data_IF_656915782417
#
_entry.id   IF_656915782417
#
_cell.length_a   1.000
_cell.length_b   1.000
_cell.length_c   1.000
_cell.angle_alpha   90.00
_cell.angle_beta   90.00
_cell.angle_gamma   90.00
#
_symmetry.space_group_name_H-M   'P 1'
#
loop_
_entity.id
_entity.type
_entity.pdbx_description
1 polymer ?
#
# COMPACT_ATOMS: atom_id res chain seq x y z
N UNK A 1 11.12 -9.66 1.98
CA UNK A 1 11.21 -8.16 2.91
C UNK A 1 10.35 -8.78 4.15
N UNK A 2 10.92 -8.64 5.44
CA UNK A 2 9.76 -8.57 6.38
C UNK A 2 9.50 -6.66 6.62
N UNK A 3 8.28 -6.27 7.41
CA UNK A 3 7.53 -5.30 6.93
C UNK A 3 7.60 -4.85 8.66
N UNK A 4 8.50 -3.78 9.25
CA UNK A 4 8.96 -3.57 10.18
C UNK A 4 8.46 -2.20 10.57
N UNK A 5 8.07 -1.33 9.88
CA UNK A 5 7.69 -0.25 10.34
C UNK A 5 6.55 0.52 9.10
N UNK A 6 5.59 1.20 9.45
CA UNK A 6 4.67 1.86 8.89
C UNK A 6 4.10 3.16 8.95
N UNK A 7 3.86 3.92 7.63
CA UNK A 7 2.71 5.19 8.32
C UNK A 7 1.64 5.66 7.92
N UNK A 8 0.74 5.54 8.51
CA UNK A 8 -0.82 5.91 8.23
C UNK A 8 -1.46 7.26 7.80
N UNK A 9 -1.38 7.55 7.04
CA UNK A 9 -2.45 9.03 6.77
C UNK A 9 -3.94 8.54 6.65
N UNK A 10 -4.42 9.43 8.05
CA UNK A 10 -5.82 9.34 7.82
C UNK A 10 -6.73 10.21 7.10
N UNK A 11 -6.43 9.81 5.80
CA UNK A 11 -7.31 10.84 4.72
C UNK A 11 -8.19 9.86 4.37
N UNK A 12 -8.74 8.48 4.21
CA UNK A 12 -9.53 7.48 4.13
C UNK A 12 -10.23 7.47 5.16
N UNK A 13 -11.56 6.68 4.97
CA UNK A 13 -13.13 6.68 5.91
C UNK A 13 -12.14 5.98 6.91
N UNK A 14 -13.26 6.68 8.23
CA UNK A 14 -12.48 6.32 9.41
C UNK A 14 -12.34 5.35 10.33
N UNK A 15 -13.61 4.35 9.62
CA UNK A 15 -13.71 2.54 9.50
C UNK A 15 -12.20 2.28 8.99
N UNK A 16 -12.13 2.51 7.73
CA UNK A 16 -10.92 1.48 6.73
C UNK A 16 -9.54 1.96 7.62
N UNK A 17 -9.41 2.76 7.80
CA UNK A 17 -8.29 3.64 8.45
C UNK A 17 -7.75 2.87 10.04
N UNK A 18 -9.20 2.98 10.64
CA UNK A 18 -8.71 2.10 12.14
C UNK A 18 -8.87 0.42 11.83
N UNK A 19 -9.71 -0.44 11.17
CA UNK A 19 -9.22 -1.56 10.53
C UNK A 19 -7.40 -1.33 10.35
N UNK A 20 -7.10 -0.95 9.21
CA UNK A 20 -6.00 -1.31 9.27
C UNK A 20 -4.50 -0.88 10.02
N UNK A 21 -4.84 0.50 10.40
CA UNK A 21 -4.42 0.66 11.86
C UNK A 21 -4.01 -0.60 12.78
N UNK A 22 -5.41 -1.25 12.93
CA UNK A 22 -5.71 -2.49 13.54
C UNK A 22 -4.93 -3.59 13.08
N UNK A 23 -4.74 -4.12 12.05
CA UNK A 23 -4.28 -4.77 11.25
C UNK A 23 -2.96 -4.73 11.42
N UNK A 24 -2.21 -3.66 10.89
CA UNK A 24 -0.34 -3.19 11.11
C UNK A 24 -0.09 -3.63 12.57
N UNK A 25 -0.80 -3.01 13.49
CA UNK A 25 -0.29 -2.90 15.16
C UNK A 25 -0.42 -4.61 15.79
N UNK A 26 -1.57 -5.18 14.83
CA UNK A 26 -1.54 -6.69 15.65
C UNK A 26 -0.57 -7.72 14.65
N UNK A 27 -0.07 -7.19 13.70
CA UNK A 27 1.31 -7.71 12.87
C UNK A 27 2.26 -7.23 13.29
N UNK A 28 2.52 -6.64 14.57
CA UNK A 28 3.85 -6.43 15.62
C UNK A 28 4.43 -5.27 14.26
N UNK A 29 3.95 -4.47 13.72
CA UNK A 29 4.15 -3.12 12.54
C UNK A 29 4.54 -2.33 13.60
N UNK A 30 5.52 -1.51 13.82
CA UNK A 30 5.64 -0.29 14.09
C UNK A 30 4.64 0.97 13.32
N UNK A 31 4.09 1.41 14.00
CA UNK A 31 3.10 1.86 13.22
C UNK A 31 3.13 3.56 13.83
N UNK A 32 3.15 4.68 12.97
CA UNK A 32 3.22 5.97 12.92
C UNK A 32 1.72 6.22 11.92
N UNK A 33 1.01 7.04 13.55
CA UNK A 33 -0.10 7.61 12.50
C UNK A 33 -0.30 9.38 12.17
N UNK A 34 -0.62 9.85 10.96
CA UNK A 34 -0.53 11.20 11.11
C UNK A 34 -1.71 11.31 10.25
N UNK A 35 -2.71 12.63 10.65
CA UNK A 35 -3.89 13.36 10.70
C UNK A 35 -3.94 13.43 9.19
N UNK A 36 -3.04 13.61 8.71
CA UNK A 36 -3.48 14.25 7.15
C UNK A 36 -1.96 13.95 5.78
N UNK A 37 -2.48 14.56 4.72
CA UNK A 37 -1.87 14.26 3.57
C UNK A 37 -0.75 15.53 3.84
N UNK A 38 -0.77 16.93 4.81
CA UNK A 38 -0.02 17.43 4.63
C UNK A 38 1.33 17.00 6.08
N UNK A 39 0.98 16.24 6.76
CA UNK A 39 1.40 15.68 8.08
C UNK A 39 2.22 14.63 7.45
N UNK A 40 1.64 13.46 6.58
CA UNK A 40 2.22 12.53 5.57
C UNK A 40 3.98 13.03 5.06
N UNK A 41 3.84 14.26 3.99
CA UNK A 41 4.94 15.36 3.68
C UNK A 41 5.47 15.58 4.58
N UNK A 42 5.33 16.02 5.82
CA UNK A 42 6.17 16.80 6.43
C UNK A 42 6.51 15.57 6.67
N UNK A 43 6.38 14.31 7.57
CA UNK A 43 7.14 13.47 7.78
C UNK A 43 7.85 12.79 6.73
N UNK A 44 7.56 12.89 5.82
CA UNK A 44 8.31 12.44 4.42
C UNK A 44 9.75 13.04 4.52
N UNK A 45 9.63 14.79 4.27
CA UNK A 45 10.74 15.53 5.01
C UNK A 45 11.51 15.31 6.00
N UNK A 46 11.09 15.29 6.97
CA UNK A 46 12.16 15.48 7.93
C UNK A 46 12.48 13.48 8.78
N UNK A 47 12.19 12.78 8.40
CA UNK A 47 12.71 11.28 8.75
C UNK A 47 13.89 11.06 7.99
N UNK A 48 14.86 10.49 8.68
CA UNK A 48 16.38 10.38 8.16
C UNK A 48 15.63 8.65 7.45
N UNK A 49 15.10 8.24 7.76
CA UNK A 49 14.77 6.29 7.59
C UNK A 49 13.54 6.38 7.29
N UNK A 50 13.46 6.07 5.99
CA UNK A 50 11.69 5.70 5.44
C UNK A 50 11.03 4.33 5.64
N UNK A 51 9.76 4.14 5.95
CA UNK A 51 8.96 3.72 6.49
C UNK A 51 8.83 2.10 5.50
N UNK A 52 8.95 1.02 5.72
CA UNK A 52 8.62 -0.32 5.10
C UNK A 52 6.91 -0.25 4.12
N UNK A 53 6.71 0.63 4.89
CA UNK A 53 4.95 0.90 3.99
C UNK A 53 4.64 2.35 4.11
N UNK A 54 3.69 2.96 3.37
CA UNK A 54 3.35 3.98 3.80
C UNK A 54 1.60 3.67 3.23
N UNK A 55 0.33 3.57 3.82
CA UNK A 55 -0.67 3.97 3.95
C UNK A 55 -1.30 4.98 3.53
N UNK A 56 -2.06 5.45 2.76
CA UNK A 56 -2.98 6.48 1.99
C UNK A 56 -4.45 6.44 2.11
N UNK A 57 -5.21 6.54 2.21
CA UNK A 57 -6.61 6.94 1.98
C UNK A 57 -6.98 7.86 1.14
N UNK A 58 -7.74 7.73 0.07
CA UNK A 58 -7.67 8.42 -0.89
C UNK A 58 -9.57 9.16 -0.87
N UNK A 59 -10.30 8.90 0.09
CA UNK A 59 -11.66 10.06 0.00
C UNK A 59 -11.34 10.89 0.48
N UNK A 60 -10.29 11.63 1.49
CA UNK A 60 -10.54 12.44 2.44
C UNK A 60 -9.41 13.41 1.37
N UNK A 61 -8.37 12.94 0.69
CA UNK A 61 -7.40 14.09 -0.58
C UNK A 61 -8.21 14.84 -1.13
N UNK A 62 -7.39 16.41 -0.60
CA UNK A 62 -8.01 17.25 -1.63
C UNK A 62 -7.73 17.62 -2.95
N UNK A 63 -7.91 18.06 -3.11
CA UNK A 63 -7.88 18.40 -5.36
C UNK A 63 -6.13 18.78 -5.24
N UNK A 64 -6.04 19.94 -4.57
CA UNK A 64 -4.19 20.50 -4.35
C UNK A 64 -3.58 19.30 -4.02
N UNK A 65 -4.21 18.31 -2.97
CA UNK A 65 -3.21 17.47 -2.20
C UNK A 65 -2.86 16.17 -3.27
N UNK A 66 -3.26 16.20 -4.47
CA UNK A 66 -3.20 15.31 -5.01
C UNK A 66 -1.86 14.19 -5.48
N UNK A 67 -0.85 15.34 -5.31
CA UNK A 67 0.57 14.78 -5.99
C UNK A 67 0.76 14.12 -4.46
N UNK A 68 0.32 13.81 -3.51
CA UNK A 68 1.04 13.20 -2.24
C UNK A 68 1.75 12.37 -2.35
N UNK A 69 0.73 11.45 -3.30
CA UNK A 69 2.01 9.67 -2.76
C UNK A 69 2.59 10.12 -4.18
N UNK A 70 3.10 10.76 -5.00
CA UNK A 70 3.97 11.06 -6.18
C UNK A 70 4.82 11.56 -4.93
N UNK A 71 4.50 12.61 -4.33
CA UNK A 71 5.45 13.29 -3.48
C UNK A 71 6.19 11.79 -2.55
N UNK A 72 5.51 11.15 -1.67
CA UNK A 72 5.70 10.19 -1.06
C UNK A 72 6.95 8.89 -1.80
N UNK A 73 6.26 8.71 -2.96
CA UNK A 73 6.90 7.93 -3.73
C UNK A 73 8.81 8.22 -3.89
N UNK A 74 8.75 9.92 -4.72
CA UNK A 74 9.90 10.10 -4.56
C UNK A 74 10.75 10.53 -3.07
N UNK A 75 10.35 10.77 -1.77
CA UNK A 75 11.13 11.19 -0.54
C UNK A 75 11.21 9.74 -0.15
N UNK A 76 10.21 8.65 -0.87
CA UNK A 76 10.60 6.84 0.04
C UNK A 76 10.51 6.49 -1.18
N UNK A 77 11.41 6.34 -1.92
CA UNK A 77 11.84 5.07 -3.08
C UNK A 77 11.42 4.13 -3.03
N UNK A 78 12.03 3.42 -1.67
CA UNK A 78 12.27 2.44 -1.28
C UNK A 78 10.50 1.24 -0.59
N UNK A 79 9.66 2.43 -0.14
CA UNK A 79 8.45 2.31 0.14
C UNK A 79 7.77 1.76 -0.46
N UNK A 80 7.22 0.64 -0.01
CA UNK A 80 5.63 0.21 -0.35
C UNK A 80 4.40 1.33 0.15
N UNK A 81 3.68 1.62 -1.11
CA UNK A 81 2.76 2.41 -1.21
C UNK A 81 1.67 2.03 -1.07
N UNK A 82 0.78 1.83 0.22
CA UNK A 82 -0.46 1.25 -0.23
C UNK A 82 -1.97 2.39 0.10
N UNK A 83 -2.50 2.67 -1.51
CA UNK A 83 -3.49 3.48 -1.16
C UNK A 83 -4.86 3.26 -1.52
N UNK A 84 -5.57 2.88 -0.57
CA UNK A 84 -7.34 2.90 -0.01
C UNK A 84 -8.33 3.62 -0.18
N UNK A 85 -9.77 3.55 -0.38
CA UNK A 85 -10.68 4.01 -1.03
C UNK A 85 -11.33 4.63 -2.39
N UNK A 86 -12.06 4.62 -2.66
CA UNK A 86 -12.98 5.22 -3.73
C UNK A 86 -12.01 5.35 -5.21
N UNK A 87 -11.04 6.18 -4.51
CA UNK A 87 -10.84 7.13 -5.73
C UNK A 87 -8.82 6.33 -5.95
N UNK A 88 -8.65 5.11 -5.24
CA UNK A 88 -7.33 4.80 -5.08
C UNK A 88 -6.66 4.39 -6.46
N UNK A 89 -7.54 3.93 -7.77
CA UNK A 89 -6.94 3.94 -8.70
C UNK A 89 -6.45 5.05 -9.47
N UNK A 90 -6.61 6.21 -8.84
CA UNK A 90 -6.08 7.22 -9.81
C UNK A 90 -4.58 7.63 -9.45
N UNK A 91 -4.14 6.82 -8.37
CA UNK A 91 -2.88 7.12 -7.68
C UNK A 91 -2.03 5.93 -7.96
N UNK A 92 -2.02 4.56 -9.07
CA UNK A 92 -1.72 3.94 -9.68
C UNK A 92 -0.40 4.24 -10.00
N UNK A 93 0.67 2.89 -10.02
CA UNK A 93 1.77 3.14 -9.99
C UNK A 93 3.38 2.35 -9.38
N UNK A 94 4.35 2.80 -9.77
CA UNK A 94 5.16 2.32 -9.09
C UNK A 94 5.54 2.10 -7.71
N UNK A 95 5.68 0.98 -7.12
CA UNK A 95 5.57 1.13 -5.95
C UNK A 95 4.54 0.97 -4.82
N UNK A 96 3.05 1.02 -6.23
CA UNK A 96 1.94 1.38 -5.48
C UNK A 96 1.01 0.38 -5.67
N UNK A 97 0.37 -0.25 -4.41
CA UNK A 97 -1.06 -0.79 -4.00
C UNK A 97 -2.30 -0.19 -4.33
N UNK A 98 -2.94 -0.87 -5.07
CA UNK A 98 -4.50 0.06 -4.82
C UNK A 98 -5.52 -0.83 -4.34
N UNK A 99 -6.53 -0.10 -3.60
CA UNK A 99 -7.81 -0.66 -2.77
C UNK A 99 -8.89 -0.19 -3.01
N UNK A 100 -9.59 -0.22 -4.28
CA UNK A 100 -10.41 0.38 -4.55
C UNK A 100 -11.65 0.10 -4.06
N UNK A 101 -11.83 -0.41 -3.00
CA UNK A 101 -13.52 -1.14 -2.74
C UNK A 101 -13.29 -2.25 -1.44
N UNK A 102 -14.28 -1.79 -0.70
CA UNK A 102 -14.22 -2.63 0.67
C UNK A 102 -13.81 -4.26 0.61
N UNK A 103 -14.42 -4.90 -0.55
CA UNK A 103 -14.31 -6.41 -0.49
C UNK A 103 -12.72 -6.35 -0.79
N UNK A 104 -12.15 -5.68 -1.40
CA UNK A 104 -10.50 -6.03 -1.31
C UNK A 104 -9.92 -5.59 -0.28
N UNK A 105 -10.16 -4.65 0.89
CA UNK A 105 -9.80 -4.08 1.84
C UNK A 105 -10.30 -5.42 2.85
N UNK A 106 -11.41 -5.86 3.09
CA UNK A 106 -11.30 -7.07 3.55
C UNK A 106 -10.57 -8.73 3.18
N UNK A 107 -10.30 -8.68 1.89
CA UNK A 107 -9.62 -9.89 1.44
C UNK A 107 -7.77 -9.36 2.01
N UNK A 108 -7.52 -8.05 1.94
CA UNK A 108 -6.51 -7.63 2.68
C UNK A 108 -6.14 -7.86 3.84
N UNK A 109 -7.05 -7.62 4.60
CA UNK A 109 -7.13 -7.70 6.11
C UNK A 109 -7.45 -9.12 6.88
N UNK A 110 -7.79 -9.80 5.63
CA UNK A 110 -7.86 -11.07 6.37
C UNK A 110 -6.63 -12.00 6.23
N UNK A 111 -5.65 -11.34 5.29
CA UNK A 111 -3.74 -11.81 5.49
C UNK A 111 -3.49 -11.25 6.34
N UNK A 112 -1.94 -11.81 6.64
CA UNK A 112 -0.44 -11.57 7.21
C UNK A 112 0.04 -9.86 6.02
N UNK A 113 0.52 -9.19 6.56
CA UNK A 113 0.63 -7.86 5.77
C UNK A 113 2.01 -8.41 4.85
N UNK A 114 3.05 -9.32 5.22
CA UNK A 114 4.33 -9.43 4.82
C UNK A 114 4.15 -10.65 3.95
N UNK A 115 2.94 -11.38 3.56
CA UNK A 115 2.59 -12.36 2.35
C UNK A 115 1.97 -11.42 1.49
N UNK A 116 1.23 -10.42 1.69
CA UNK A 116 0.58 -9.54 0.54
C UNK A 116 1.82 -9.26 -0.13
N UNK A 117 2.69 -8.36 0.96
CA UNK A 117 3.83 -7.28 0.14
C UNK A 117 4.92 -8.34 -0.30
N UNK A 118 5.35 -9.21 0.41
CA UNK A 118 6.01 -9.86 -0.75
C UNK A 118 5.76 -10.32 -1.96
N UNK A 119 4.61 -10.76 -1.84
CA UNK A 119 3.84 -10.93 -3.33
C UNK A 119 3.68 -9.84 -4.42
N UNK A 120 3.18 -8.96 -3.54
CA UNK A 120 3.32 -7.39 -4.66
C UNK A 120 4.72 -7.13 -5.15
N UNK A 121 5.76 -7.32 -4.04
CA UNK A 121 7.14 -6.93 -4.54
C UNK A 121 7.75 -7.83 -5.83
N UNK A 122 7.21 -9.12 -5.51
CA UNK A 122 7.86 -10.07 -6.33
C UNK A 122 6.84 -9.73 -8.04
N UNK A 123 6.03 -9.75 -8.27
CA UNK A 123 4.67 -9.12 -9.39
C UNK A 123 6.06 -7.94 -9.84
N UNK A 124 6.32 -6.68 -8.65
CA UNK A 124 7.20 -5.47 -9.26
C UNK A 124 8.49 -6.12 -9.69
N UNK A 125 9.28 -7.00 -9.00
CA UNK A 125 10.59 -7.25 -9.70
C UNK A 125 10.41 -8.08 -11.15
N UNK A 126 9.22 -8.45 -11.67
CA UNK A 126 9.24 -9.05 -12.61
C UNK A 126 8.79 -7.99 -13.94
N UNK A 127 7.61 -7.35 -13.44
CA UNK A 127 7.14 -6.20 -14.22
C UNK A 127 8.21 -5.00 -14.06
N UNK A 128 9.18 -5.11 -13.68
CA UNK A 128 10.49 -3.78 -13.94
C UNK A 128 11.86 -4.70 -15.36
N UNK A 129 11.53 -5.71 -15.60
CA UNK A 129 11.96 -6.66 -16.52
C UNK A 129 11.69 -6.42 -17.51
N UNK A 130 9.96 -6.83 -17.51
CA UNK A 130 8.90 -6.28 -18.96
C UNK A 130 8.80 -5.07 -18.56
N UNK A 131 9.40 -3.86 -19.92
CA UNK A 131 8.54 -2.76 -19.99
C UNK A 131 7.08 -2.49 -20.68
N UNK A 132 6.51 -2.76 -19.69
CA UNK A 132 4.06 -2.60 -19.71
C UNK A 132 4.12 -2.23 -18.56
N UNK A 133 3.42 -1.06 -18.12
CA UNK A 133 3.01 -0.42 -16.93
C UNK A 133 2.42 -1.00 -16.40
N UNK A 134 3.26 -1.27 -14.90
CA UNK A 134 2.98 -1.85 -13.79
C UNK A 134 1.18 -1.57 -13.10
N UNK A 135 0.65 -2.81 -13.86
CA UNK A 135 -1.34 -2.48 -13.51
C UNK A 135 -1.49 -3.62 -12.66
N UNK A 136 -0.87 -3.97 -11.71
CA UNK A 136 -1.67 -5.22 -10.66
C UNK A 136 -2.87 -4.98 -10.27
N UNK A 137 -3.72 -5.60 -10.58
CA UNK A 137 -5.02 -5.53 -10.12
C UNK A 137 -4.74 -6.75 -9.26
N UNK A 138 -5.74 -6.93 -8.04
CA UNK A 138 -6.04 -7.92 -7.12
C UNK A 138 -6.32 -8.89 -7.67
N UNK A 139 -7.01 -9.00 -9.20
CA UNK A 139 -7.58 -10.22 -9.77
C UNK A 139 -6.28 -11.51 -10.23
N UNK A 140 -4.66 -10.64 -10.69
CA UNK A 140 -3.49 -11.78 -11.02
C UNK A 140 -3.04 -12.64 -9.93
N UNK A 141 -3.10 -11.53 -8.45
CA UNK A 141 -3.11 -12.67 -7.17
C UNK A 141 -4.05 -14.06 -7.17
N UNK A 142 -5.09 -14.10 -7.97
CA UNK A 142 -5.80 -15.13 -8.12
C UNK A 142 -5.41 -16.68 -9.20
N UNK A 143 -4.96 -16.20 -10.01
CA UNK A 143 -4.14 -16.79 -11.13
C UNK A 143 -2.72 -16.99 -10.47
N UNK A 144 -2.07 -17.02 -9.81
CA UNK A 144 -0.76 -17.38 -9.06
C UNK A 144 -0.73 -18.41 -7.96
N UNK A 145 -2.06 -18.22 -6.95
CA UNK A 145 -2.62 -19.26 -5.88
C UNK A 145 -2.92 -20.37 -6.74
N UNK A 146 -3.10 -19.85 -7.45
CA UNK A 146 -4.01 -21.59 -8.37
C UNK A 146 -2.74 -22.24 -8.94
N UNK A 147 -2.07 -21.70 -9.65
CA UNK A 147 -0.93 -22.79 -9.94
C UNK A 147 0.59 -23.37 -9.54
N UNK A 148 0.21 -22.48 -8.25
CA UNK A 148 1.53 -22.79 -7.01
C UNK A 148 0.63 -24.28 -6.42
N UNK A 149 -0.18 -24.44 -6.49
CA UNK A 149 -0.93 -25.77 -6.23
C UNK A 149 -1.00 -27.19 -6.75
N UNK A 150 -0.92 -26.68 -8.09
CA UNK A 150 -0.98 -27.99 -9.53
C UNK A 150 0.54 -28.07 -9.47
N UNK A 151 1.48 -27.94 -9.16
CA UNK A 151 2.83 -28.71 -9.36
C UNK A 151 3.26 -29.36 -7.84
N UNK A 152 2.50 -29.77 -7.20
CA UNK A 152 2.88 -30.59 -6.00
C UNK A 152 1.85 -31.62 -6.17
N UNK A 153 2.02 -32.43 -7.13
CA UNK A 153 1.35 -33.65 -6.78
C UNK A 153 2.92 -34.84 -7.96
#
# INVERSE_FOLDING_TARGET
MRIHSAVLARTGEFSSNTSLAKWLRRSGIDLIEVPDAVSLCAAACTRLEAPDLAVIGSDWIQQNERQVVDYVRQAWPDAIILVHGRDADAYCGRSTMTIDSPAKLQRLLATAPDIILTEYQAYMTVSANDVDEGRASLRELDRGAGALTATRR
#
